data_IF_353267649946
#
_entry.id   IF_353267649946
#
_cell.length_a   1.000
_cell.length_b   1.000
_cell.length_c   1.000
_cell.angle_alpha   90.00
_cell.angle_beta   90.00
_cell.angle_gamma   90.00
#
_symmetry.space_group_name_H-M   'P 1'
#
loop_
_entity.id
_entity.type
_entity.pdbx_description
1 polymer ?
#
# COMPACT_ATOMS: atom_id res chain seq x y z
N UNK A 1 -13.76 10.29 5.14
CA UNK A 1 -13.34 9.28 5.67
C UNK A 1 -12.20 8.80 5.88
N UNK A 2 -11.29 8.89 6.79
CA UNK A 2 -9.55 8.20 6.79
C UNK A 2 -9.79 6.63 6.37
N UNK A 3 -10.54 5.95 6.39
CA UNK A 3 -10.49 4.77 6.17
C UNK A 3 -10.69 4.26 4.66
N UNK A 4 -11.40 5.35 3.79
CA UNK A 4 -11.64 5.64 2.70
C UNK A 4 -10.53 6.42 2.04
N UNK A 5 -9.77 7.05 2.24
CA UNK A 5 -8.57 7.46 2.04
C UNK A 5 -7.03 6.92 1.91
N UNK A 6 -6.76 5.68 3.16
CA UNK A 6 -6.07 4.61 3.46
C UNK A 6 -6.30 3.67 1.71
N UNK A 7 -7.58 3.42 1.82
CA UNK A 7 -7.87 2.69 0.34
C UNK A 7 -7.74 3.35 -0.84
N UNK A 8 -7.50 4.78 -1.14
CA UNK A 8 -7.54 5.30 -2.46
C UNK A 8 -5.67 5.12 -2.51
N UNK A 9 -4.87 5.05 -1.62
CA UNK A 9 -3.75 5.46 -1.15
C UNK A 9 -3.16 4.25 -1.56
N UNK A 10 -3.79 3.43 -1.39
CA UNK A 10 -3.24 1.60 -1.49
C UNK A 10 -3.62 1.50 -3.13
N UNK A 11 -5.03 1.78 -3.36
CA UNK A 11 -4.81 1.38 -5.04
C UNK A 11 -3.85 1.80 -5.63
N UNK A 12 -3.96 3.22 -5.43
CA UNK A 12 -2.51 4.30 -6.38
C UNK A 12 -1.46 3.36 -6.29
N UNK A 13 -0.84 3.38 -5.08
CA UNK A 13 0.34 2.12 -4.49
C UNK A 13 0.08 1.15 -5.54
N UNK A 14 -0.48 0.23 -5.45
CA UNK A 14 -0.84 -0.67 -6.55
C UNK A 14 -0.77 -0.30 -7.84
N UNK A 15 -1.37 0.50 -8.45
CA UNK A 15 -1.28 0.59 -9.72
C UNK A 15 -0.21 1.14 -10.02
N UNK A 16 0.66 1.89 -9.51
CA UNK A 16 2.14 2.74 -9.26
C UNK A 16 3.08 1.70 -9.67
N UNK A 17 2.79 0.48 -8.97
CA UNK A 17 3.57 -0.77 -8.60
C UNK A 17 3.81 -1.41 -10.45
N UNK A 18 2.43 -1.66 -10.65
CA UNK A 18 1.63 -2.31 -11.85
C UNK A 18 2.65 -1.38 -12.63
N UNK A 19 2.47 0.06 -13.29
CA UNK A 19 2.75 0.45 -14.21
C UNK A 19 4.12 0.15 -14.32
N UNK A 20 5.09 0.26 -13.10
CA UNK A 20 6.55 -0.01 -13.32
C UNK A 20 6.98 -1.49 -13.58
N UNK A 21 5.76 -2.50 -13.56
CA UNK A 21 6.03 -3.63 -14.27
C UNK A 21 6.55 -4.80 -12.39
N UNK A 22 6.61 -4.06 -11.63
CA UNK A 22 7.51 -4.51 -9.95
C UNK A 22 5.96 -5.62 -9.77
N UNK A 23 4.68 -5.72 -10.26
CA UNK A 23 3.53 -6.50 -9.68
C UNK A 23 2.59 -6.26 -10.33
N UNK A 24 1.73 -6.89 -10.92
CA UNK A 24 0.14 -7.52 -11.47
C UNK A 24 -0.73 -6.67 -10.77
N UNK A 25 -1.24 -5.59 -10.77
CA UNK A 25 -2.93 -5.45 -10.01
C UNK A 25 -3.94 -5.85 -10.71
N UNK A 26 -4.43 -6.82 -9.35
CA UNK A 26 -6.10 -7.03 -9.75
C UNK A 26 -6.73 -7.67 -8.84
N UNK A 27 -8.48 -7.66 -8.94
CA UNK A 27 -9.38 -6.71 -7.95
C UNK A 27 -9.20 -8.40 -7.27
N UNK A 28 -8.96 -9.59 -7.68
CA UNK A 28 -8.87 -10.74 -7.30
C UNK A 28 -7.73 -11.25 -5.98
N UNK A 29 -6.66 -10.68 -6.57
CA UNK A 29 -5.12 -10.79 -5.97
C UNK A 29 -5.39 -10.30 -4.22
N UNK A 30 -4.67 -11.02 -3.19
CA UNK A 30 -4.63 -10.96 -2.06
C UNK A 30 -3.10 -9.73 -1.66
N UNK A 31 -3.35 -9.02 -0.52
CA UNK A 31 -1.92 -8.34 -0.19
C UNK A 31 -0.56 -9.27 -0.46
N UNK A 32 -0.79 -10.80 0.17
CA UNK A 32 0.10 -11.91 -0.02
C UNK A 32 0.78 -12.07 -1.11
N UNK A 33 -0.33 -11.93 -2.21
CA UNK A 33 0.05 -12.54 -3.65
C UNK A 33 0.86 -11.27 -4.43
N UNK A 34 0.78 -9.88 -3.47
CA UNK A 34 1.38 -8.66 -4.20
C UNK A 34 2.96 -8.93 -3.14
N UNK A 35 3.11 -9.43 -1.98
CA UNK A 35 4.11 -9.27 -1.16
C UNK A 35 4.82 -10.71 -2.14
N UNK A 36 4.69 -11.75 -2.23
CA UNK A 36 5.19 -12.96 -3.10
C UNK A 36 5.62 -12.58 -4.61
N UNK A 37 5.17 -11.39 -5.28
CA UNK A 37 5.64 -10.95 -6.79
C UNK A 37 6.78 -9.93 -5.98
N UNK A 38 6.70 -9.16 -5.22
CA UNK A 38 7.59 -8.16 -4.70
C UNK A 38 8.74 -8.74 -4.40
N UNK A 39 8.60 -9.62 -3.65
CA UNK A 39 9.81 -10.38 -3.19
C UNK A 39 10.57 -11.00 -4.28
N UNK A 40 10.20 -11.62 -5.81
CA UNK A 40 10.89 -11.41 -6.39
C UNK A 40 11.63 -10.43 -7.32
N UNK A 41 11.30 -9.02 -7.17
CA UNK A 41 11.44 -7.97 -8.46
C UNK A 41 12.67 -7.30 -7.03
N UNK A 42 12.59 -7.29 -5.49
CA UNK A 42 12.76 -6.46 -4.55
C UNK A 42 12.69 -6.66 -3.31
N UNK A 43 13.32 -7.85 -2.42
CA UNK A 43 12.80 -8.11 -1.16
C UNK A 43 12.90 -7.19 -0.10
N UNK A 44 14.17 -6.24 -0.19
CA UNK A 44 14.23 -5.16 0.85
C UNK A 44 12.36 -4.19 0.22
N UNK A 45 12.23 -4.26 -0.15
CA UNK A 45 11.19 -3.67 -1.00
C UNK A 45 9.45 -3.78 -0.14
N UNK A 46 9.60 -5.53 -0.79
CA UNK A 46 8.65 -6.35 -0.15
C UNK A 46 8.45 -6.05 1.17
N UNK A 47 9.51 -6.49 2.28
CA UNK A 47 9.05 -6.32 3.74
C UNK A 47 9.03 -4.94 4.25
N UNK A 48 8.79 -4.17 3.23
CA UNK A 48 8.52 -2.75 3.49
C UNK A 48 7.06 -2.54 3.32
N UNK A 49 6.66 -3.32 1.93
CA UNK A 49 4.83 -3.36 1.85
C UNK A 49 3.98 -3.88 2.73
N UNK A 50 5.00 -5.07 2.90
CA UNK A 50 4.36 -5.82 4.10
C UNK A 50 3.50 -5.21 5.76
N UNK A 51 4.99 -4.33 6.18
CA UNK A 51 4.22 -3.38 6.97
C UNK A 51 2.98 -2.77 6.43
N UNK A 52 3.52 -1.71 5.29
CA UNK A 52 2.18 -1.31 5.07
C UNK A 52 0.65 -2.30 4.46
N UNK A 53 0.48 -2.68 4.48
CA UNK A 53 -0.16 -3.85 3.64
C UNK A 53 -1.17 -4.12 5.15
N UNK A 54 -0.39 -4.50 6.41
CA UNK A 54 -1.07 -4.74 7.32
C UNK A 54 -1.48 -3.80 8.39
N UNK A 55 -1.51 -2.23 7.88
CA UNK A 55 -2.17 -0.96 8.18
C UNK A 55 -3.18 -1.10 7.27
N UNK A 56 -3.28 -1.62 6.25
CA UNK A 56 -4.03 -1.42 5.32
C UNK A 56 -5.32 -2.51 5.55
N UNK A 57 -5.03 -3.67 6.30
CA UNK A 57 -5.78 -5.05 6.17
C UNK A 57 -6.66 -4.69 7.76
N UNK A 58 -5.95 -3.85 8.71
CA UNK A 58 -5.77 -3.73 9.92
C UNK A 58 -7.24 -2.40 10.41
N UNK A 59 -7.32 -1.28 9.13
CA UNK A 59 -8.07 -0.23 8.76
C UNK A 59 -9.47 -0.71 8.05
N UNK A 60 -9.06 -2.02 7.27
CA UNK A 60 -10.68 -2.67 6.45
C UNK A 60 -11.30 -3.68 7.14
N UNK A 61 -10.02 -4.65 7.86
CA UNK A 61 -10.73 -5.73 8.29
C UNK A 61 -10.95 -5.84 10.38
N UNK A 62 -9.47 -5.73 10.69
CA UNK A 62 -9.47 -5.55 11.79
C UNK A 62 -9.90 -4.69 12.55
N UNK A 63 -10.93 -4.33 12.52
CA UNK A 63 -11.91 -2.99 12.95
C UNK A 63 -11.39 -2.22 13.77
N UNK A 64 -10.10 -1.75 13.49
CA UNK A 64 -9.81 -0.97 14.63
C UNK A 64 -9.89 0.57 13.60
N UNK A 65 -10.58 1.91 14.77
CA UNK A 65 -10.87 3.17 14.07
C UNK A 65 -9.74 3.81 13.28
N UNK A 66 -9.89 4.36 11.92
CA UNK A 66 -9.23 4.98 11.65
C UNK A 66 -8.61 6.00 11.67
N UNK A 67 -7.64 7.04 12.51
CA UNK A 67 -7.66 8.00 12.84
C UNK A 67 -6.57 8.76 12.00
N UNK A 68 -6.40 10.37 11.78
CA UNK A 68 -5.81 11.05 11.20
C UNK A 68 -4.49 10.74 11.13
N UNK A 69 -3.73 10.22 12.54
CA UNK A 69 -2.57 9.81 12.70
C UNK A 69 -2.01 9.04 11.66
N UNK A 70 -2.69 7.59 11.86
CA UNK A 70 -2.63 6.53 10.83
C UNK A 70 -2.77 7.24 9.71
N UNK A 71 -3.77 7.51 9.21
CA UNK A 71 -3.73 8.18 7.22
C UNK A 71 -2.61 8.92 7.14
N UNK A 72 -2.18 10.05 8.23
CA UNK A 72 -1.09 10.89 7.50
C UNK A 72 0.15 9.87 7.45
N UNK A 73 0.16 9.02 8.63
CA UNK A 73 1.75 7.81 8.16
C UNK A 73 1.53 7.05 7.36
N UNK A 74 0.21 6.82 7.01
CA UNK A 74 -0.04 5.39 5.53
C UNK A 74 0.16 7.17 4.31
N UNK A 75 -0.04 8.24 4.22
CA UNK A 75 0.34 8.84 3.49
C UNK A 75 1.29 9.20 3.07
N UNK A 76 2.31 9.40 3.80
CA UNK A 76 4.23 9.59 4.13
C UNK A 76 5.02 9.17 3.49
N UNK A 77 4.14 7.61 3.87
CA UNK A 77 5.10 6.21 3.23
C UNK A 77 4.66 6.07 2.01
N UNK A 78 3.65 6.25 1.33
CA UNK A 78 3.17 6.00 -0.13
C UNK A 78 3.69 7.33 -0.61
N UNK A 79 3.36 8.16 -0.27
CA UNK A 79 4.31 9.39 -1.00
C UNK A 79 5.28 9.45 -1.26
N UNK A 80 6.28 9.16 -0.17
CA UNK A 80 8.24 8.87 -0.52
C UNK A 80 8.13 7.72 -1.17
N UNK A 81 7.45 6.64 -1.54
CA UNK A 81 7.68 5.42 -2.35
C UNK A 81 7.22 6.04 -3.76
N UNK A 82 6.58 6.61 -3.80
CA UNK A 82 6.28 6.89 -5.41
C UNK A 82 6.38 8.08 -5.80
N UNK A 83 7.75 8.32 -5.01
CA UNK A 83 8.87 9.35 -5.43
C UNK A 83 7.99 10.72 -5.74
N UNK A 84 8.43 11.37 -4.29
CA UNK A 84 7.41 12.82 -4.00
C UNK A 84 7.44 13.99 -5.25
N UNK A 85 6.67 13.91 -5.58
CA UNK A 85 6.30 15.16 -6.88
C UNK A 85 5.32 15.84 -5.80
N UNK A 86 5.76 16.95 -5.82
CA UNK A 86 4.97 17.97 -5.05
C UNK A 86 4.52 18.86 -6.58
N UNK A 87 3.49 19.36 -6.89
CA UNK A 87 2.98 20.14 -7.78
C UNK A 87 3.63 21.36 -7.37
#
# INVERSE_FOLDING_TARGET
DYRQGIRYLFLALLLYLNEKEWLKARPWKTNGEYYDELMEVSPPFAERFHVLSGIFDESFYGGRPTNRENYNHFYQQVKEWMGGEQP
#
